data_IF_079743552493
#
_entry.id   IF_079743552493
#
_cell.length_a   1.000
_cell.length_b   1.000
_cell.length_c   1.000
_cell.angle_alpha   90.00
_cell.angle_beta   90.00
_cell.angle_gamma   90.00
#
_symmetry.space_group_name_H-M   'P 1'
#
loop_
_entity.id
_entity.type
_entity.pdbx_description
1 polymer ?
#
# COMPACT_ATOMS: atom_id res chain seq x y z
N UNK A 1 1.84 35.85 27.74
CA UNK A 1 1.41 35.06 25.86
C UNK A 1 0.21 35.46 25.47
N UNK A 2 -0.78 35.66 24.77
CA UNK A 2 -1.99 35.74 24.35
C UNK A 2 -2.02 34.21 23.66
N UNK A 3 -3.09 33.41 23.32
CA UNK A 3 -3.78 32.24 22.58
C UNK A 3 -3.08 32.75 21.00
N UNK A 4 -3.79 34.40 20.52
CA UNK A 4 -3.66 34.49 19.35
C UNK A 4 -1.84 34.78 19.24
N UNK A 5 -0.85 35.75 20.16
CA UNK A 5 0.46 35.94 20.24
C UNK A 5 0.65 34.21 19.98
N UNK A 6 0.92 33.42 20.60
CA UNK A 6 1.26 31.60 20.42
C UNK A 6 0.62 31.05 18.83
N UNK A 7 -0.45 31.66 18.48
CA UNK A 7 -0.39 31.10 17.20
C UNK A 7 -0.02 31.68 15.88
N UNK A 8 0.35 32.68 16.21
CA UNK A 8 1.25 33.58 15.68
C UNK A 8 2.28 33.40 15.18
N UNK A 9 3.33 33.21 16.06
CA UNK A 9 4.53 32.66 16.76
C UNK A 9 4.75 31.29 16.13
N UNK A 10 3.83 30.41 16.20
CA UNK A 10 3.95 29.07 15.53
C UNK A 10 3.30 28.73 14.19
N UNK A 11 2.79 29.75 13.51
CA UNK A 11 2.79 29.78 12.09
C UNK A 11 3.70 30.09 11.60
N UNK A 12 4.66 31.21 11.73
CA UNK A 12 5.66 32.01 11.37
C UNK A 12 6.79 30.59 11.94
N UNK A 13 6.98 30.04 13.00
CA UNK A 13 8.12 28.87 12.63
C UNK A 13 7.85 27.73 12.47
N UNK A 14 6.44 27.61 11.08
CA UNK A 14 5.90 26.59 10.78
C UNK A 14 6.08 26.91 9.16
N UNK A 15 6.19 27.99 8.73
CA UNK A 15 5.90 28.31 7.31
C UNK A 15 6.84 27.66 6.66
N UNK A 16 8.15 27.85 6.93
CA UNK A 16 9.54 27.76 5.87
C UNK A 16 8.75 25.61 6.02
N UNK A 17 8.74 25.27 6.88
CA UNK A 17 8.25 23.62 6.94
C UNK A 17 7.05 23.42 5.47
N UNK A 18 6.15 24.47 5.84
CA UNK A 18 4.87 23.96 4.81
C UNK A 18 5.05 24.39 3.04
N UNK A 19 6.07 25.51 3.21
CA UNK A 19 6.70 25.67 1.53
C UNK A 19 7.46 24.57 1.16
N UNK A 20 8.13 23.30 2.19
CA UNK A 20 8.40 22.86 1.48
C UNK A 20 7.61 21.81 0.66
N UNK A 21 6.69 21.31 0.79
CA UNK A 21 5.75 20.80 0.56
C UNK A 21 4.85 21.44 -0.46
N UNK A 22 4.77 22.58 -1.00
CA UNK A 22 3.96 23.69 -2.15
C UNK A 22 4.25 22.74 -3.63
N UNK A 23 5.09 22.14 -3.75
CA UNK A 23 6.11 21.84 -5.00
C UNK A 23 5.41 20.43 -4.93
N UNK A 24 5.08 19.41 -4.20
CA UNK A 24 5.10 18.48 -3.70
C UNK A 24 3.15 18.54 -4.25
N UNK A 25 2.64 18.81 -3.39
CA UNK A 25 1.23 19.04 -3.28
C UNK A 25 0.56 19.64 -4.96
N UNK A 26 1.47 20.39 -5.71
CA UNK A 26 1.68 20.76 -6.86
C UNK A 26 1.25 20.00 -7.82
N UNK A 27 2.50 19.69 -8.00
CA UNK A 27 2.79 18.09 -8.43
C UNK A 27 1.90 16.73 -8.48
N UNK A 28 1.52 16.67 -7.00
CA UNK A 28 0.30 15.31 -7.01
C UNK A 28 -0.90 15.89 -7.42
N UNK A 29 -1.18 17.10 -7.53
CA UNK A 29 -2.50 18.03 -7.82
C UNK A 29 -2.59 17.68 -9.58
N UNK A 30 -1.33 18.20 -10.13
CA UNK A 30 -1.18 18.03 -11.58
C UNK A 30 -1.59 16.76 -12.14
N UNK A 31 -0.29 15.61 -11.20
CA UNK A 31 -0.67 14.28 -11.94
C UNK A 31 -2.17 13.67 -11.38
N UNK A 32 -3.12 14.04 -10.50
CA UNK A 32 -3.98 13.81 -10.30
C UNK A 32 -5.46 14.14 -11.91
N UNK A 33 -5.06 15.32 -11.86
CA UNK A 33 -5.70 16.20 -12.76
C UNK A 33 -5.37 15.30 -14.37
N UNK A 34 -4.23 15.40 -14.63
CA UNK A 34 -3.54 14.69 -16.14
C UNK A 34 -4.91 13.30 -16.12
N UNK A 35 -4.63 11.89 -14.95
CA UNK A 35 -5.55 11.08 -14.51
C UNK A 35 -6.93 11.03 -14.78
N UNK A 36 -7.50 11.92 -14.52
CA UNK A 36 -8.69 12.28 -14.52
C UNK A 36 -9.14 12.68 -16.37
N UNK A 37 -7.93 13.80 -16.90
CA UNK A 37 -8.09 14.00 -18.69
C UNK A 37 -7.62 12.84 -19.39
N UNK A 38 -6.79 11.77 -18.59
CA UNK A 38 -6.26 10.47 -19.51
C UNK A 38 -7.02 9.71 -19.51
N UNK A 39 -7.69 9.30 -18.57
CA UNK A 39 -8.78 8.18 -18.10
C UNK A 39 -10.49 8.65 -18.80
N UNK A 40 -9.93 10.33 -19.05
CA UNK A 40 -11.74 10.77 -19.82
C UNK A 40 -12.49 10.48 -19.12
N UNK A 41 -12.67 10.73 -17.63
CA UNK A 41 -13.46 10.87 -16.36
C UNK A 41 -14.47 11.94 -16.98
N UNK A 42 -16.02 12.10 -17.13
CA UNK A 42 -17.08 12.64 -17.05
C UNK A 42 -18.31 12.56 -15.92
N UNK A 43 -19.07 13.34 -16.12
CA UNK A 43 -20.18 13.74 -14.97
C UNK A 43 -21.03 11.86 -15.15
N UNK A 44 -20.63 11.23 -16.32
CA UNK A 44 -21.31 9.83 -16.02
C UNK A 44 -21.14 9.40 -15.40
N UNK A 45 -19.66 8.87 -15.07
CA UNK A 45 -19.24 8.17 -13.94
C UNK A 45 -19.39 8.28 -12.48
N UNK A 46 -19.67 9.43 -12.20
CA UNK A 46 -20.55 10.32 -10.96
C UNK A 46 -22.02 9.99 -10.63
N UNK A 47 -22.54 8.95 -11.81
CA UNK A 47 -23.89 8.47 -11.95
C UNK A 47 -23.87 7.31 -10.96
N UNK A 48 -24.85 6.78 -9.74
CA UNK A 48 -24.75 5.72 -8.85
C UNK A 48 -25.38 4.89 -9.58
N UNK A 49 -25.13 3.51 -9.71
CA UNK A 49 -25.86 2.74 -9.78
C UNK A 49 -26.16 1.58 -9.30
N UNK A 50 -27.52 0.45 -9.26
CA UNK A 50 -28.45 -0.22 -8.38
C UNK A 50 -27.97 -1.40 -8.54
N UNK A 51 -28.50 -2.44 -7.55
CA UNK A 51 -28.37 -3.60 -7.70
C UNK A 51 -27.13 -4.31 -7.43
N UNK A 52 -26.43 -5.25 -7.74
CA UNK A 52 -25.11 -5.72 -7.71
C UNK A 52 -24.04 -4.87 -8.14
N UNK A 53 -24.24 -3.59 -8.74
CA UNK A 53 -23.19 -3.16 -9.37
C UNK A 53 -22.28 -3.40 -10.36
N UNK A 54 -22.70 -4.65 -10.93
CA UNK A 54 -22.22 -5.28 -12.35
C UNK A 54 -22.32 -3.98 -13.59
N UNK A 55 -21.13 -3.73 -13.99
CA UNK A 55 -21.04 -2.58 -15.36
C UNK A 55 -21.19 -1.17 -14.52
N UNK A 56 -20.90 -0.82 -13.28
CA UNK A 56 -20.54 0.44 -12.41
C UNK A 56 -19.51 0.98 -13.44
N UNK A 57 -19.88 1.59 -14.14
CA UNK A 57 -18.83 2.91 -15.27
C UNK A 57 -17.81 3.64 -14.14
N UNK A 58 -18.25 4.02 -13.14
CA UNK A 58 -17.83 4.90 -11.87
C UNK A 58 -16.95 4.17 -11.54
N UNK A 59 -16.70 2.92 -10.98
CA UNK A 59 -16.26 2.22 -10.32
C UNK A 59 -14.92 1.49 -10.69
N UNK A 60 -15.25 1.15 -12.04
CA UNK A 60 -14.04 1.00 -12.99
C UNK A 60 -12.94 2.21 -13.75
N UNK A 61 -13.98 3.04 -13.85
CA UNK A 61 -13.17 4.18 -14.11
C UNK A 61 -12.02 4.44 -13.07
N UNK A 62 -12.72 4.48 -11.76
CA UNK A 62 -11.78 4.63 -10.58
C UNK A 62 -10.66 4.03 -10.46
N UNK A 63 -10.89 2.43 -11.20
CA UNK A 63 -9.72 1.87 -11.05
C UNK A 63 -8.56 2.17 -11.56
N UNK A 64 -9.12 2.84 -13.12
CA UNK A 64 -8.40 3.29 -14.54
C UNK A 64 -7.27 4.52 -13.86
N UNK A 65 -8.15 5.23 -12.88
CA UNK A 65 -7.54 6.77 -12.48
C UNK A 65 -6.21 6.37 -11.21
N UNK A 66 -6.92 5.49 -10.53
CA UNK A 66 -5.94 4.91 -9.55
C UNK A 66 -4.55 4.13 -10.47
N UNK A 67 -4.86 3.26 -10.92
CA UNK A 67 -3.73 2.72 -12.26
C UNK A 67 -2.82 3.58 -12.40
N UNK A 68 -3.66 4.68 -12.77
CA UNK A 68 -2.56 5.88 -13.82
C UNK A 68 -1.91 6.73 -12.80
N UNK A 69 -2.59 7.59 -11.70
CA UNK A 69 -1.99 8.19 -11.02
C UNK A 69 -0.76 7.30 -9.84
N UNK A 70 -0.87 5.71 -9.68
CA UNK A 70 0.29 4.96 -8.59
C UNK A 70 1.29 4.44 -9.68
N UNK A 71 0.91 4.51 -11.23
CA UNK A 71 1.84 3.51 -12.27
C UNK A 71 1.77 2.41 -12.03
N UNK A 72 0.64 1.29 -11.83
CA UNK A 72 0.41 0.55 -11.83
C UNK A 72 -0.58 -0.01 -13.53
N UNK A 73 -0.16 -1.25 -13.27
CA UNK A 73 -0.81 -2.14 -14.43
C UNK A 73 -2.53 -1.99 -14.29
N UNK A 74 -2.81 -2.63 -12.62
CA UNK A 74 -4.57 -2.92 -12.57
C UNK A 74 -4.62 -2.25 -11.13
N UNK A 75 -5.53 -1.72 -10.95
CA UNK A 75 -6.05 -0.97 -10.07
C UNK A 75 -7.75 -1.46 -9.49
N UNK A 76 -8.02 -2.36 -8.01
CA UNK A 76 -8.68 -1.88 -7.78
C UNK A 76 -9.28 -1.44 -6.10
N UNK A 77 -10.37 -0.25 -6.35
CA UNK A 77 -10.49 0.64 -5.35
C UNK A 77 -11.97 0.37 -5.01
N UNK A 78 -12.13 0.15 -3.63
CA UNK A 78 -13.38 -0.68 -3.28
C UNK A 78 -14.07 0.23 -1.97
N UNK A 79 -15.12 0.17 -1.74
CA UNK A 79 -15.16 0.79 -0.14
C UNK A 79 -15.59 -1.01 0.59
N UNK A 80 -15.53 -1.55 0.20
CA UNK A 80 -15.44 -2.61 0.44
C UNK A 80 -14.94 -3.55 1.30
N UNK A 81 -13.45 -2.69 1.22
CA UNK A 81 -12.42 -3.33 1.88
C UNK A 81 -12.56 -1.96 2.94
N UNK A 82 -13.05 -2.75 4.06
CA UNK A 82 -14.08 -2.12 5.79
C UNK A 82 -12.85 -1.50 6.42
N UNK A 83 -11.52 -2.03 5.79
CA UNK A 83 -10.42 -1.01 6.61
C UNK A 83 -8.98 -1.31 5.55
N UNK A 84 -7.91 -0.32 5.69
CA UNK A 84 -6.69 -0.52 5.45
C UNK A 84 -6.00 -2.26 5.69
N UNK A 85 -6.40 -2.46 7.03
CA UNK A 85 -6.17 -3.85 7.07
C UNK A 85 -6.62 -5.25 6.20
N UNK A 86 -8.22 -4.67 6.10
CA UNK A 86 -8.56 -5.79 4.98
C UNK A 86 -8.21 -5.52 3.38
N UNK A 87 -7.15 -4.68 3.18
CA UNK A 87 -6.85 -4.29 1.80
C UNK A 87 -5.66 -4.82 1.77
N UNK A 88 -4.74 -4.78 3.16
CA UNK A 88 -3.23 -5.64 2.68
C UNK A 88 -3.31 -6.74 3.37
N UNK A 89 -4.07 -7.42 4.19
CA UNK A 89 -4.71 -8.48 4.41
C UNK A 89 -5.11 -9.58 3.06
N UNK A 90 -5.73 -9.06 2.28
CA UNK A 90 -6.64 -9.71 1.21
C UNK A 90 -5.21 -9.78 -0.01
N UNK A 91 -4.24 -8.53 -0.23
CA UNK A 91 -2.94 -8.50 -0.70
C UNK A 91 -2.24 -9.40 -0.55
N UNK A 92 -2.04 -9.53 0.55
CA UNK A 92 -1.08 -10.78 1.47
C UNK A 92 -1.44 -12.30 1.23
N UNK A 93 -2.89 -11.95 1.66
CA UNK A 93 -3.69 -13.55 1.51
C UNK A 93 -3.19 -14.39 0.13
N UNK A 94 -3.76 -13.51 -0.96
CA UNK A 94 -3.64 -13.84 -1.98
C UNK A 94 -2.73 -13.95 -2.53
N UNK A 95 -1.23 -13.50 -2.85
CA UNK A 95 -0.08 -13.99 -2.82
C UNK A 95 0.28 -14.98 -2.61
N UNK A 96 0.09 -15.08 -1.03
CA UNK A 96 0.76 -16.32 -0.53
C UNK A 96 -0.55 -17.81 -0.70
N UNK A 97 -1.48 -17.68 -1.21
CA UNK A 97 -2.00 -18.41 -1.62
C UNK A 97 -2.65 -19.23 -2.94
N UNK A 98 -2.09 -18.31 -4.03
CA UNK A 98 -1.98 -19.02 -5.30
C UNK A 98 -1.66 -19.90 -5.95
N UNK A 99 -1.21 -21.34 -5.42
CA UNK A 99 -0.77 -22.14 -5.93
C UNK A 99 0.87 -22.16 -6.21
N UNK A 100 1.61 -20.73 -5.96
CA UNK A 100 2.90 -20.39 -5.67
C UNK A 100 3.85 -21.35 -5.41
N UNK A 101 4.78 -21.84 -5.88
CA UNK A 101 6.36 -22.06 -5.33
C UNK A 101 6.72 -20.75 -4.17
N UNK A 102 6.72 -21.68 -3.18
CA UNK A 102 6.96 -20.78 -2.18
C UNK A 102 6.39 -20.28 -1.00
N UNK A 103 6.60 -20.29 0.57
CA UNK A 103 5.89 -20.67 1.18
C UNK A 103 6.12 -19.55 2.58
N UNK A 104 6.93 -18.52 2.43
CA UNK A 104 7.56 -17.61 3.54
C UNK A 104 7.12 -16.48 2.85
N UNK A 105 7.06 -15.38 3.85
CA UNK A 105 6.92 -14.06 3.33
C UNK A 105 7.71 -13.14 4.19
N UNK A 106 8.36 -12.51 4.32
CA UNK A 106 9.27 -11.96 5.17
C UNK A 106 8.90 -10.10 5.22
N UNK A 107 8.84 -9.73 6.54
CA UNK A 107 8.78 -8.42 6.85
C UNK A 107 9.99 -7.87 7.16
N UNK A 108 10.36 -6.76 6.14
CA UNK A 108 11.64 -6.14 5.94
C UNK A 108 12.09 -5.45 7.09
N UNK A 109 11.05 -4.44 7.58
CA UNK A 109 11.47 -3.11 8.25
C UNK A 109 10.93 -3.30 9.91
N UNK A 110 11.36 -4.33 10.66
CA UNK A 110 10.75 -4.72 12.09
C UNK A 110 9.23 -5.55 11.83
N UNK A 111 8.76 -5.14 12.96
CA UNK A 111 7.41 -5.69 13.35
C UNK A 111 6.37 -5.23 12.56
N UNK A 112 5.46 -5.79 11.89
CA UNK A 112 3.61 -5.31 11.12
C UNK A 112 3.15 -4.58 12.21
N UNK A 113 2.37 -4.09 11.51
CA UNK A 113 1.53 -3.20 12.06
C UNK A 113 0.22 -4.00 12.53
N UNK A 114 0.18 -3.97 14.06
CA UNK A 114 -0.70 -4.64 15.06
C UNK A 114 -1.75 -5.31 15.12
N UNK A 115 -2.90 -4.93 13.86
CA UNK A 115 -4.00 -5.16 13.11
C UNK A 115 -3.02 -6.76 12.25
N UNK A 116 -2.05 -6.48 11.27
CA UNK A 116 -1.15 -7.38 10.47
C UNK A 116 -0.47 -8.90 11.51
N UNK A 117 -0.35 -8.09 12.72
CA UNK A 117 0.19 -9.40 13.18
C UNK A 117 -0.77 -10.00 13.67
N UNK A 118 -1.83 -9.83 13.93
CA UNK A 118 -3.26 -11.02 13.88
C UNK A 118 -3.34 -11.53 12.64
N UNK A 119 -3.20 -10.80 11.70
CA UNK A 119 -3.63 -11.70 9.98
C UNK A 119 -2.52 -12.83 9.56
N UNK A 120 -1.25 -12.31 10.09
CA UNK A 120 0.14 -13.24 10.10
C UNK A 120 -0.30 -14.05 11.24
N UNK A 121 -0.10 -13.98 12.22
CA UNK A 121 -0.30 -15.03 13.48
C UNK A 121 1.11 -14.85 13.93
N UNK A 122 1.99 -13.54 14.13
CA UNK A 122 3.35 -13.49 14.39
C UNK A 122 3.66 -13.37 16.01
N UNK A 123 2.53 -12.67 16.71
CA UNK A 123 2.84 -13.03 17.96
C UNK A 123 2.21 -14.08 18.63
N UNK A 124 1.51 -14.90 18.55
CA UNK A 124 0.33 -15.79 19.18
C UNK A 124 -0.35 -16.53 18.22
N UNK A 125 -0.76 -17.58 18.02
CA UNK A 125 -1.37 -18.38 17.08
C UNK A 125 -2.89 -17.96 17.33
N UNK A 126 -3.11 -17.46 15.99
CA UNK A 126 -4.68 -17.31 15.81
C UNK A 126 -4.97 -17.45 14.40
N UNK A 127 -6.84 -18.02 15.23
CA UNK A 127 -7.56 -18.89 13.66
C UNK A 127 -7.29 -18.22 12.65
N UNK A 128 -7.65 -19.01 11.76
CA UNK A 128 -7.44 -18.36 10.12
C UNK A 128 -6.31 -17.63 9.59
N UNK A 129 -4.82 -17.50 10.73
CA UNK A 129 -3.80 -16.71 10.25
C UNK A 129 -3.22 -17.36 9.10
N UNK A 130 -1.86 -16.38 8.63
CA UNK A 130 -1.81 -17.30 7.42
C UNK A 130 -0.33 -18.71 8.26
N UNK A 131 0.21 -18.36 9.70
CA UNK A 131 1.00 -19.07 10.09
C UNK A 131 0.28 -20.05 10.58
N UNK A 132 -0.99 -20.17 10.66
CA UNK A 132 -1.98 -21.36 11.05
C UNK A 132 -1.98 -22.30 9.97
N UNK A 133 -2.18 -21.50 8.64
CA UNK A 133 -2.56 -22.16 7.25
C UNK A 133 -1.25 -22.74 7.09
N UNK A 134 -0.12 -22.80 8.07
CA UNK A 134 1.11 -23.44 6.82
C UNK A 134 2.27 -22.52 6.38
N UNK A 135 2.13 -21.45 6.03
CA UNK A 135 2.79 -20.46 5.93
C UNK A 135 4.00 -19.79 7.30
N UNK A 136 5.41 -20.07 6.65
CA UNK A 136 6.83 -19.13 7.20
C UNK A 136 6.52 -17.60 7.63
N UNK A 137 6.46 -16.93 8.49
CA UNK A 137 6.91 -15.76 8.57
C UNK A 137 8.11 -15.60 9.29
N UNK A 138 8.63 -14.03 8.43
CA UNK A 138 10.37 -14.17 8.95
C UNK A 138 10.06 -12.24 9.13
N UNK A 139 10.97 -12.51 10.24
CA UNK A 139 10.81 -10.36 10.39
C UNK A 139 12.32 -10.19 10.38
N UNK A 140 12.70 -9.18 9.49
CA UNK A 140 14.40 -9.00 9.77
C UNK A 140 13.98 -7.46 10.84
N UNK A 141 14.57 -7.66 11.63
CA UNK A 141 14.90 -7.37 13.25
C UNK A 141 15.31 -5.67 12.29
N UNK A 142 14.81 -4.09 13.04
CA UNK A 142 15.45 -3.02 12.74
C UNK A 142 17.45 -2.96 13.35
N UNK A 143 18.17 -2.51 12.94
CA UNK A 143 19.60 -1.86 13.17
C UNK A 143 19.45 -0.18 12.97
N UNK A 144 19.51 -0.13 14.55
CA UNK A 144 20.26 1.73 14.38
C UNK A 144 18.85 1.92 14.34
N UNK A 145 17.82 1.75 14.99
CA UNK A 145 16.38 1.70 14.61
C UNK A 145 16.12 2.20 13.19
N UNK A 146 16.58 1.68 12.35
CA UNK A 146 16.61 1.66 10.66
C UNK A 146 16.29 0.55 10.08
N UNK A 147 15.97 0.25 9.01
CA UNK A 147 16.27 -0.53 8.10
C UNK A 147 17.42 -1.45 7.77
N UNK A 148 18.07 -2.53 7.65
CA UNK A 148 19.11 -3.30 7.35
C UNK A 148 18.94 -4.20 6.19
N UNK A 149 19.49 -3.47 5.50
CA UNK A 149 19.47 -3.56 3.65
C UNK A 149 19.99 -5.10 3.62
N UNK A 150 21.65 -5.49 4.04
CA UNK A 150 22.03 -6.85 3.67
C UNK A 150 21.53 -7.64 4.85
N UNK A 151 20.93 -7.89 6.29
CA UNK A 151 19.67 -8.36 6.38
C UNK A 151 18.70 -8.70 5.77
N UNK A 152 17.89 -7.80 5.34
CA UNK A 152 16.94 -8.29 4.62
C UNK A 152 17.82 -8.96 3.02
N UNK A 153 18.39 -8.71 2.41
CA UNK A 153 18.80 -9.78 1.30
C UNK A 153 19.12 -10.68 1.81
N UNK A 154 19.57 -11.24 3.09
CA UNK A 154 20.53 -12.60 3.46
C UNK A 154 18.93 -13.08 3.76
N UNK A 155 17.61 -12.53 4.27
CA UNK A 155 16.82 -13.64 4.80
C UNK A 155 16.25 -14.05 3.31
N UNK A 156 16.52 -13.52 2.26
CA UNK A 156 15.67 -13.96 0.98
C UNK A 156 16.15 -14.96 0.03
N UNK A 157 15.59 -16.38 0.07
CA UNK A 157 15.74 -17.60 -0.12
C UNK A 157 14.68 -17.97 -1.01
N UNK A 158 15.03 -19.23 -1.70
CA UNK A 158 14.62 -20.00 -2.80
C UNK A 158 12.81 -20.05 -2.61
N UNK A 159 12.62 -19.84 -0.94
CA UNK A 159 11.49 -20.08 -0.30
C UNK A 159 10.28 -18.81 -0.80
N UNK A 160 11.04 -17.92 -0.10
CA UNK A 160 10.75 -16.40 -0.12
C UNK A 160 9.77 -15.64 -1.13
N UNK A 161 8.46 -16.32 -1.42
CA UNK A 161 7.22 -15.88 -1.98
C UNK A 161 7.20 -14.08 -2.10
N UNK A 162 6.78 -13.40 -1.44
CA UNK A 162 6.94 -12.50 -0.76
C UNK A 162 7.48 -11.54 0.52
N UNK A 163 8.32 -10.12 0.06
CA UNK A 163 8.41 -9.29 1.19
C UNK A 163 7.73 -8.14 1.46
N UNK A 164 6.96 -7.46 2.28
CA UNK A 164 6.75 -6.77 2.94
C UNK A 164 7.09 -5.68 3.02
N UNK A 165 6.96 -5.01 2.37
CA UNK A 165 7.57 -3.08 3.07
C UNK A 165 6.69 -2.19 3.82
N UNK A 166 6.79 -2.56 5.11
CA UNK A 166 5.87 -0.89 5.74
C UNK A 166 6.35 0.49 5.30
N UNK A 167 5.83 1.02 4.68
CA UNK A 167 6.21 2.55 4.90
C UNK A 167 6.37 3.51 5.86
N UNK A 168 5.00 3.66 6.08
CA UNK A 168 4.62 4.02 7.37
C UNK A 168 5.82 3.35 8.52
N UNK A 169 6.39 4.14 9.84
CA UNK A 169 6.61 3.68 11.48
C UNK A 169 5.32 3.03 12.07
N UNK A 170 4.18 3.20 11.30
CA UNK A 170 2.98 2.54 12.70
C UNK A 170 3.49 3.15 13.92
N UNK A 171 3.70 2.68 15.33
CA UNK A 171 3.58 2.73 16.61
C UNK A 171 5.22 2.64 17.10
N UNK A 172 6.32 2.56 16.00
CA UNK A 172 7.66 2.48 16.05
C UNK A 172 8.68 4.03 16.08
N UNK A 173 9.76 4.19 16.78
CA UNK A 173 10.18 5.45 16.68
C UNK A 173 11.24 6.08 15.43
N UNK A 174 10.99 4.73 14.53
CA UNK A 174 11.72 4.91 13.32
C UNK A 174 11.45 6.19 12.15
N UNK A 175 12.08 6.58 11.54
CA UNK A 175 11.45 7.24 10.55
C UNK A 175 10.84 6.74 9.17
N UNK A 176 9.67 7.51 8.70
CA UNK A 176 9.28 6.37 7.85
C UNK A 176 9.91 6.03 6.57
N UNK A 177 9.62 5.27 5.48
CA UNK A 177 10.81 5.06 4.46
C UNK A 177 10.32 6.09 3.04
N UNK A 178 11.30 6.64 2.63
CA UNK A 178 11.01 7.09 1.47
C UNK A 178 10.64 6.48 0.76
N UNK A 179 10.71 7.09 -0.96
CA UNK A 179 10.33 5.92 -2.14
C UNK A 179 12.25 5.42 -2.81
N UNK A 180 13.13 6.33 -2.45
CA UNK A 180 14.87 5.61 -2.38
C UNK A 180 14.88 5.19 -1.06
N UNK A 181 14.63 4.92 -0.23
CA UNK A 181 14.35 3.74 0.71
C UNK A 181 13.99 2.71 0.04
N UNK A 182 12.77 2.84 0.14
CA UNK A 182 11.86 1.51 -1.03
C UNK A 182 12.83 0.87 -2.23
N UNK A 183 13.57 1.78 -3.02
CA UNK A 183 13.78 1.18 -4.45
C UNK A 183 15.23 0.52 -3.72
N UNK A 184 16.00 0.99 -2.30
CA UNK A 184 17.27 0.08 -1.47
C UNK A 184 16.86 -1.13 -1.51
N UNK A 185 15.53 -1.38 -0.82
CA UNK A 185 15.06 -2.43 -0.39
C UNK A 185 14.61 -3.30 -1.58
N UNK A 186 13.88 -2.90 -2.38
CA UNK A 186 13.69 -3.60 -3.60
C UNK A 186 14.28 -3.64 -4.28
N UNK A 187 15.58 -3.40 -5.21
CA UNK A 187 16.87 -3.61 -5.64
C UNK A 187 17.54 -4.64 -5.11
N UNK A 188 17.57 -4.93 -3.63
CA UNK A 188 17.99 -5.81 -2.85
C UNK A 188 17.88 -6.93 -2.93
N UNK A 189 16.33 -7.08 -2.74
CA UNK A 189 15.55 -8.10 -2.72
C UNK A 189 15.75 -8.78 -3.96
N UNK A 190 15.27 -8.12 -4.97
CA UNK A 190 15.42 -8.30 -6.78
C UNK A 190 16.67 -9.01 -6.77
N UNK A 191 18.04 -8.88 -6.57
CA UNK A 191 19.31 -9.08 -6.93
C UNK A 191 19.34 -10.72 -6.28
N UNK A 192 18.65 -10.54 -5.19
CA UNK A 192 18.47 -12.02 -4.60
C UNK A 192 18.19 -13.09 -5.10
N UNK A 193 16.45 -12.64 -5.24
CA UNK A 193 15.45 -13.44 -5.74
C UNK A 193 14.66 -12.88 -7.26
N UNK A 194 14.92 -12.78 -8.05
CA UNK A 194 13.72 -11.59 -8.80
C UNK A 194 12.28 -12.21 -8.75
N UNK A 195 12.46 -13.65 -8.14
CA UNK A 195 10.97 -13.54 -8.55
C UNK A 195 9.70 -13.63 -7.44
N UNK A 196 10.86 -13.32 -6.24
CA UNK A 196 10.10 -12.55 -4.72
C UNK A 196 9.70 -11.51 -5.04
N UNK A 197 8.12 -11.53 -4.98
CA UNK A 197 6.80 -10.14 -5.02
C UNK A 197 7.58 -9.13 -4.05
N UNK A 198 7.78 -7.66 -4.16
CA UNK A 198 7.54 -6.96 -3.58
C UNK A 198 6.77 -5.69 -3.06
N UNK A 199 6.01 -6.08 -1.87
CA UNK A 199 4.75 -5.67 -1.45
C UNK A 199 5.26 -4.75 -0.47
N UNK A 200 4.07 -3.56 -0.87
CA UNK A 200 4.66 -1.98 0.07
C UNK A 200 2.91 -2.12 0.68
N UNK A 201 3.40 -1.71 1.65
CA UNK A 201 2.03 -0.97 2.53
C UNK A 201 2.02 0.47 2.68
N UNK A 202 1.36 1.09 1.81
CA UNK A 202 1.81 2.61 1.40
C UNK A 202 0.91 3.40 2.42
N UNK A 203 -0.21 2.97 3.52
CA UNK A 203 -0.67 3.65 4.05
C UNK A 203 0.14 4.73 4.54
N UNK A 204 -0.32 5.70 5.17
CA UNK A 204 0.31 7.25 4.93
C UNK A 204 1.17 8.39 4.19
N UNK A 205 2.06 7.04 3.34
CA UNK A 205 2.62 7.54 2.17
C UNK A 205 2.07 7.81 1.04
N UNK A 206 1.14 8.05 0.45
CA UNK A 206 0.28 8.21 -0.96
C UNK A 206 0.70 10.08 -0.93
N UNK A 207 0.80 10.57 -1.94
CA UNK A 207 0.98 11.83 -2.32
C UNK A 207 2.24 12.74 -1.42
N UNK A 208 3.01 12.09 -0.36
CA UNK A 208 3.86 12.83 0.57
C UNK A 208 4.97 12.97 -0.25
N UNK A 209 5.34 12.12 -1.18
CA UNK A 209 6.28 12.74 -2.27
C UNK A 209 6.53 12.55 -3.75
N UNK A 210 7.05 12.51 -4.99
CA UNK A 210 6.71 13.11 -6.51
C UNK A 210 6.63 11.87 -6.96
N UNK A 211 6.78 10.48 -6.45
CA UNK A 211 6.86 9.30 -7.30
C UNK A 211 6.84 8.40 -5.66
N UNK A 212 5.88 7.65 -6.67
CA UNK A 212 5.04 6.55 -5.29
C UNK A 212 5.77 4.60 -5.49
N UNK A 213 5.72 3.87 -4.82
CA UNK A 213 6.23 2.62 -4.49
C UNK A 213 6.05 1.88 -5.73
N UNK A 214 5.32 1.86 -6.79
CA UNK A 214 5.58 0.98 -7.90
C UNK A 214 6.68 1.55 -9.01
N UNK A 215 6.98 2.81 -9.33
CA UNK A 215 7.84 3.43 -9.79
C UNK A 215 9.50 3.32 -8.76
N UNK A 216 9.24 2.99 -7.56
CA UNK A 216 10.72 2.24 -7.35
C UNK A 216 10.73 1.01 -7.11
N UNK A 217 9.60 0.48 -8.28
CA UNK A 217 10.15 -0.95 -8.48
C UNK A 217 9.19 -2.05 -7.60
N UNK A 218 8.42 -1.83 -7.03
CA UNK A 218 7.46 -2.84 -6.33
C UNK A 218 6.56 -3.56 -7.22
N UNK A 219 6.07 -4.29 -6.52
CA UNK A 219 5.33 -5.02 -7.81
C UNK A 219 3.91 -5.25 -7.66
N UNK A 220 3.80 -4.90 -6.88
CA UNK A 220 2.28 -4.68 -5.71
C UNK A 220 2.42 -3.62 -4.11
N UNK A 221 1.23 -2.62 -4.46
CA UNK A 221 1.44 -1.94 -2.76
C UNK A 221 -0.33 -1.93 -2.97
N UNK A 222 -0.49 -1.92 -1.58
CA UNK A 222 -2.42 -1.37 -0.53
C UNK A 222 -2.33 -0.45 -0.16
N UNK A 223 -3.12 -0.05 0.67
CA UNK A 223 -3.43 0.92 1.57
C UNK A 223 -5.08 1.39 1.77
N UNK A 224 -5.08 2.07 2.60
CA UNK A 224 -6.73 2.78 3.15
C UNK A 224 -7.25 3.85 2.36
N UNK A 225 -8.14 4.32 1.97
CA UNK A 225 -8.63 5.12 1.83
C UNK A 225 -9.62 6.41 2.85
N UNK A 226 -9.65 5.97 3.95
CA UNK A 226 -9.56 7.11 5.01
C UNK A 226 -8.40 7.86 5.46
N UNK A 227 -7.23 7.50 4.84
CA UNK A 227 -5.62 8.29 5.04
C UNK A 227 -5.55 8.70 3.54
N UNK A 228 -4.56 8.84 2.92
CA UNK A 228 -4.13 9.87 2.12
C UNK A 228 -4.83 10.00 0.86
N UNK A 229 -5.06 8.80 0.16
CA UNK A 229 -5.86 8.26 -1.01
C UNK A 229 -7.14 9.11 -1.04
N UNK A 230 -7.98 8.76 0.15
CA UNK A 230 -9.35 9.23 0.28
C UNK A 230 -9.72 10.43 0.84
N UNK A 231 -8.47 11.80 0.67
CA UNK A 231 -8.37 13.20 0.67
C UNK A 231 -9.59 13.64 2.10
N UNK A 232 -9.75 12.61 3.12
CA UNK A 232 -10.24 13.16 4.02
C UNK A 232 -11.91 13.05 4.00
N UNK A 233 -12.19 12.41 2.77
CA UNK A 233 -13.44 12.51 2.58
C UNK A 233 -14.05 10.96 2.54
N UNK A 234 -13.12 9.96 2.22
CA UNK A 234 -13.96 8.42 2.14
C UNK A 234 -13.76 8.16 3.67
N UNK A 235 -15.33 7.33 4.28
CA UNK A 235 -15.64 7.18 5.59
C UNK A 235 -15.25 5.50 5.70
N UNK A 236 -14.41 5.40 4.63
CA UNK A 236 -14.22 3.13 4.93
C UNK A 236 -13.29 3.16 2.85
N UNK A 237 -12.96 2.60 3.26
CA UNK A 237 -12.78 1.40 1.84
C UNK A 237 -10.65 1.19 2.04
N UNK A 238 -10.40 1.29 0.63
CA UNK A 238 -9.10 0.81 0.68
C UNK A 238 -8.76 0.76 -1.31
N UNK A 239 -7.50 -0.09 -1.14
CA UNK A 239 -7.08 -0.15 -2.54
C UNK A 239 -5.74 -0.87 -2.61
N UNK A 240 -5.89 -1.44 -3.82
CA UNK A 240 -4.15 -2.18 -4.56
C UNK A 240 -4.32 -1.91 -5.45
N UNK A 241 -3.20 -1.79 -5.55
CA UNK A 241 -2.62 -1.46 -7.62
C UNK A 241 -1.65 -2.08 -7.60
N UNK A 242 -0.74 -2.54 -8.39
CA UNK A 242 0.26 -3.10 -8.92
C UNK A 242 0.17 -3.81 -10.16
N UNK A 243 1.09 -4.91 -10.40
CA UNK A 243 0.89 -5.88 -11.79
C UNK A 243 -0.50 -6.45 -11.52
N UNK A 244 -0.58 -6.35 -12.89
CA UNK A 244 -2.48 -6.90 -13.07
C UNK A 244 -2.39 -8.34 -13.04
N UNK A 245 -1.87 -9.27 -12.89
CA UNK A 245 -2.00 -10.39 -12.28
C UNK A 245 -2.24 -10.91 -10.52
N UNK A 246 -1.31 -9.96 -10.13
CA UNK A 246 -1.50 -9.88 -8.76
C UNK A 246 -2.69 -8.93 -8.06
N UNK A 247 -3.17 -8.16 -8.85
CA UNK A 247 -4.66 -7.10 -8.69
C UNK A 247 -5.48 -8.13 -8.84
N UNK A 248 -5.76 -8.78 -10.20
CA UNK A 248 -6.74 -10.15 -9.99
C UNK A 248 -6.49 -10.64 -9.39
N UNK A 249 -5.40 -11.77 -8.50
CA UNK A 249 -5.52 -12.82 -7.98
C UNK A 249 -6.02 -12.36 -6.36
N UNK A 250 -5.85 -10.33 -6.04
CA UNK A 250 -6.56 -9.98 -5.20
C UNK A 250 -7.76 -9.72 -5.17
N UNK A 251 -8.63 -9.76 -6.59
CA UNK A 251 -9.78 -9.39 -6.74
C UNK A 251 -10.44 -10.77 -6.12
N UNK A 252 -9.80 -11.83 -6.51
CA UNK A 252 -10.64 -12.95 -6.08
C UNK A 252 -10.86 -13.68 -5.07
N UNK A 253 -10.10 -12.63 -4.18
CA UNK A 253 -10.20 -12.65 -2.55
C UNK A 253 -11.06 -11.65 -1.96
N UNK A 254 -11.51 -10.71 -2.76
CA UNK A 254 -11.69 -9.13 -2.24
C UNK A 254 -13.77 -9.72 -1.11
N UNK A 255 -14.49 -10.40 -2.52
CA UNK A 255 -15.80 -10.95 -1.85
C UNK A 255 -15.92 -11.84 -1.80
N UNK A 256 -16.36 -12.49 -2.43
CA UNK A 256 -16.67 -14.18 -2.46
C UNK A 256 -15.49 -14.30 -3.61
N UNK A 257 -14.89 -16.05 -3.23
CA UNK A 257 -13.66 -17.02 -3.70
C UNK A 257 -14.60 -17.41 -5.34
N UNK A 258 -13.51 -16.33 -6.49
CA UNK A 258 -14.12 -16.62 -7.97
C UNK A 258 -14.77 -15.55 -8.44
N UNK A 259 -15.50 -14.42 -7.98
CA UNK A 259 -16.48 -13.55 -8.32
C UNK A 259 -14.83 -12.55 -9.00
N UNK A 260 -14.06 -12.13 -8.46
CA UNK A 260 -12.85 -11.51 -8.78
C UNK A 260 -13.61 -9.88 -8.50
N UNK A 261 -13.18 -9.29 -9.23
CA UNK A 261 -13.24 -7.97 -9.06
C UNK A 261 -15.46 -7.03 -9.23
N UNK A 262 -16.09 -7.88 -9.69
CA UNK A 262 -17.25 -7.47 -9.52
C UNK A 262 -18.09 -7.56 -8.24
#
# INVERSE_FOLDING_TARGET
>A
MTLEEIRSKALEMAEPEFKKFEPIALANTKKVLEAFKECQVSDYHFTGTTGYGYNDVGREKLDEVFAYVFKGEKAIVRPHFVSGTHALATTLISLMGNGSKGKEFIYAVGAPYDTMQSVIGAARKVRGSLVEKGFTYTEVPLKDNTYDVEAIANAVNDNTRVVVIQRSRGYSTREPLSIADIKIIVDAVKAKNPNTICFVDNCYGEFTELQEPLEAGADIMAGSLIKNAGGGLAPTGGYIVGREDLVEDAAYQLTAPGLGDH
#
